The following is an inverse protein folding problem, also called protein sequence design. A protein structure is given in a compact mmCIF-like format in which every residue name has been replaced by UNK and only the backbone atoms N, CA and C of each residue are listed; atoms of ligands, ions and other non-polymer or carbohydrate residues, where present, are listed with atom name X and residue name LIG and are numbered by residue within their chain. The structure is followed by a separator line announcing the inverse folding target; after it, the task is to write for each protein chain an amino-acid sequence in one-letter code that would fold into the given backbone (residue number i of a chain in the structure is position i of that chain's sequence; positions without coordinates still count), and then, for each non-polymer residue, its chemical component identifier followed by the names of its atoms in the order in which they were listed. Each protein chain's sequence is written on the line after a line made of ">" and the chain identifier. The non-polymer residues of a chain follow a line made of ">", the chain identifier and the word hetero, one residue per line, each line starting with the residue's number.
data_IF_921524986066
#
_entry.id   IF_921524986066
#
_cell.length_a   1.000
_cell.length_b   1.000
_cell.length_c   1.000
_cell.angle_alpha   90.00
_cell.angle_beta   90.00
_cell.angle_gamma   90.00
#
_symmetry.space_group_name_H-M   'P 1'
#
loop_
_entity.id
_entity.type
_entity.pdbx_description
1 polymer ?
#
# COMPACT_ATOMS: atom_id res chain seq x y z
N UNK A 1 -6.35 9.97 -17.80
CA UNK A 1 -4.98 10.16 -17.71
C UNK A 1 -3.82 8.89 -17.21
N UNK A 2 -4.02 8.39 -16.11
CA UNK A 2 -2.93 7.17 -15.58
C UNK A 2 -3.66 5.95 -15.92
N UNK A 3 -4.98 5.69 -16.00
CA UNK A 3 -5.31 4.54 -16.06
C UNK A 3 -5.07 4.04 -17.32
N UNK A 4 -5.01 5.30 -18.66
CA UNK A 4 -5.29 5.09 -20.04
C UNK A 4 -4.25 4.55 -20.67
N UNK A 5 -2.86 5.63 -19.65
CA UNK A 5 -1.11 5.19 -19.86
C UNK A 5 -1.13 4.27 -19.47
N UNK A 6 -1.92 3.34 -18.21
CA UNK A 6 -1.26 2.10 -17.69
C UNK A 6 -1.42 1.00 -19.10
N UNK A 7 -3.09 1.29 -19.25
CA UNK A 7 -3.53 0.48 -20.81
C UNK A 7 -2.41 0.21 -21.86
N UNK A 8 -2.12 1.68 -22.02
CA UNK A 8 -1.03 1.60 -23.45
C UNK A 8 0.78 1.31 -23.05
N UNK A 9 0.58 0.81 -22.10
CA UNK A 9 1.63 0.12 -21.38
C UNK A 9 1.73 -1.46 -21.39
N UNK A 10 0.81 -1.78 -21.82
CA UNK A 10 0.30 -3.76 -21.56
C UNK A 10 -0.39 -4.09 -20.18
N UNK A 11 -0.89 -3.24 -19.10
CA UNK A 11 -1.88 -3.18 -18.35
C UNK A 11 -3.17 -3.92 -18.99
N UNK A 12 -4.17 -4.36 -17.91
CA UNK A 12 -5.21 -5.25 -18.36
C UNK A 12 -6.54 -3.85 -18.52
N UNK A 13 -7.35 -3.95 -19.83
CA UNK A 13 -8.47 -2.94 -20.17
C UNK A 13 -9.35 -2.78 -18.75
N UNK A 14 -9.26 -3.71 -17.64
CA UNK A 14 -9.86 -3.81 -16.72
C UNK A 14 -10.22 -2.39 -15.65
N UNK A 15 -8.30 -2.20 -15.87
CA UNK A 15 -8.30 -0.96 -15.02
C UNK A 15 -8.71 0.01 -15.39
N UNK A 16 -9.56 0.33 -16.25
CA UNK A 16 -10.25 1.77 -16.78
C UNK A 16 -11.42 2.05 -15.87
N UNK A 17 -12.13 0.90 -15.79
CA UNK A 17 -13.35 0.60 -15.01
C UNK A 17 -13.06 0.80 -13.55
N UNK A 18 -11.87 0.84 -12.95
CA UNK A 18 -11.82 1.29 -11.56
C UNK A 18 -12.76 2.93 -10.92
N UNK A 19 -13.31 3.28 -10.45
CA UNK A 19 -13.30 4.33 -9.80
C UNK A 19 -12.84 4.86 -8.62
N UNK A 20 -12.07 5.90 -8.79
CA UNK A 20 -11.65 6.62 -7.68
C UNK A 20 -12.32 6.93 -6.32
N UNK A 21 -11.95 6.43 -5.65
CA UNK A 21 -12.83 6.93 -3.93
C UNK A 21 -11.31 7.46 -3.04
N UNK A 22 -12.32 8.95 -2.93
CA UNK A 22 -11.43 10.01 -2.25
C UNK A 22 -11.36 9.63 -0.86
N UNK A 23 -12.34 8.87 -0.10
CA UNK A 23 -12.03 8.29 1.23
C UNK A 23 -11.31 7.38 2.14
N UNK A 24 -10.42 6.51 0.74
CA UNK A 24 -9.53 5.89 0.83
C UNK A 24 -8.14 5.98 1.31
N UNK A 25 -7.54 6.76 0.03
CA UNK A 25 -5.83 7.37 0.48
C UNK A 25 -6.15 7.97 1.57
N UNK A 26 -4.86 7.96 2.35
CA UNK A 26 -4.32 8.84 3.84
C UNK A 26 -3.04 9.22 3.32
N UNK A 27 -2.94 10.84 3.52
CA UNK A 27 -0.94 11.42 2.90
C UNK A 27 -0.57 10.68 4.56
N UNK A 28 0.88 10.23 3.87
CA UNK A 28 1.83 10.15 4.53
C UNK A 28 1.75 8.31 5.00
N UNK A 29 1.23 7.54 4.03
CA UNK A 29 0.88 6.40 3.74
C UNK A 29 2.05 5.93 3.43
N UNK A 30 3.05 4.78 3.39
CA UNK A 30 3.98 3.79 3.10
C UNK A 30 3.53 2.72 2.84
N UNK A 31 3.84 3.04 0.85
CA UNK A 31 3.79 1.10 -0.12
C UNK A 31 4.98 0.87 0.28
N UNK A 32 4.72 -0.18 0.54
CA UNK A 32 5.57 -1.58 0.78
C UNK A 32 5.43 -2.25 -0.95
N UNK A 33 6.73 -2.08 -1.80
CA UNK A 33 6.84 -2.60 -2.72
C UNK A 33 7.07 -4.25 -3.03
N UNK A 34 7.05 -4.60 -1.63
CA UNK A 34 7.68 -6.21 -1.83
C UNK A 34 6.26 -7.51 -1.57
N UNK A 35 5.50 -6.53 -0.78
CA UNK A 35 4.30 -7.64 -0.23
C UNK A 35 2.97 -6.99 -1.35
N UNK A 36 3.13 -5.39 -1.74
CA UNK A 36 2.31 -4.46 -2.00
C UNK A 36 1.25 -4.51 -0.94
N UNK A 37 1.59 -3.81 -0.03
CA UNK A 37 0.40 -3.30 1.38
C UNK A 37 0.93 -1.83 1.67
N UNK A 38 -0.21 -1.05 1.73
CA UNK A 38 -0.45 0.69 2.28
C UNK A 38 -0.28 0.28 3.88
N UNK A 39 1.18 0.78 4.50
CA UNK A 39 0.75 1.15 5.81
C UNK A 39 0.71 2.37 6.51
N UNK A 40 -0.08 2.46 7.66
CA UNK A 40 0.57 3.89 8.16
C UNK A 40 1.33 3.58 9.43
N UNK A 41 2.18 4.07 9.49
CA UNK A 41 3.29 3.57 10.64
C UNK A 41 3.41 5.28 11.19
N UNK A 42 4.22 5.13 12.86
CA UNK A 42 4.58 6.08 13.48
C UNK A 42 5.68 6.37 13.29
N UNK A 43 5.93 7.53 14.02
CA UNK A 43 7.65 8.11 13.60
C UNK A 43 8.78 7.22 14.03
N UNK A 44 8.50 6.27 14.95
CA UNK A 44 9.36 5.12 14.93
C UNK A 44 9.50 3.80 14.11
N UNK A 45 8.38 3.49 12.96
CA UNK A 45 8.42 2.81 12.17
C UNK A 45 7.72 1.39 12.41
N UNK A 46 6.85 1.80 13.37
CA UNK A 46 5.57 1.17 14.15
C UNK A 46 4.54 1.08 13.04
N UNK A 47 3.63 0.13 12.71
CA UNK A 47 2.51 -0.24 11.93
C UNK A 47 1.97 -0.43 12.89
N UNK A 48 1.06 0.97 12.53
CA UNK A 48 -0.61 0.90 13.03
C UNK A 48 -1.54 0.17 12.38
N UNK A 49 -1.54 0.54 10.78
CA UNK A 49 -2.26 -0.12 9.93
C UNK A 49 -1.92 -0.61 8.61
N UNK A 50 -2.25 -1.56 8.46
CA UNK A 50 -1.69 -2.42 7.12
C UNK A 50 -3.03 -3.23 6.30
N UNK A 51 -3.00 -2.34 4.72
CA UNK A 51 -4.29 -2.44 4.21
C UNK A 51 -3.33 -2.99 2.92
N UNK A 52 -4.38 -4.32 2.76
CA UNK A 52 -3.82 -5.28 0.84
C UNK A 52 -5.09 -4.99 -0.03
N UNK A 53 -4.54 -3.65 -1.16
CA UNK A 53 -5.53 -2.88 -1.90
C UNK A 53 -6.87 -2.70 -0.89
N UNK A 54 -7.91 -3.27 -1.02
CA UNK A 54 -9.09 -2.84 0.25
C UNK A 54 -9.02 -3.14 1.19
N UNK A 55 -8.69 -4.69 1.81
CA UNK A 55 -8.44 -5.36 2.57
C UNK A 55 -7.56 -5.00 4.11
N UNK A 56 -8.21 -4.38 4.81
CA UNK A 56 -7.66 -4.50 6.32
C UNK A 56 -6.96 -5.72 6.81
N UNK A 57 -6.03 -5.70 7.06
CA UNK A 57 -5.02 -7.08 8.02
C UNK A 57 -5.31 -6.81 9.29
N UNK A 58 -5.68 -7.92 9.95
CA UNK A 58 -5.81 -8.43 10.87
C UNK A 58 -4.59 -8.45 11.95
N UNK A 59 -4.37 -8.23 13.11
CA UNK A 59 -2.75 -7.93 13.87
C UNK A 59 -2.10 -8.88 13.84
N UNK A 60 -2.61 -10.31 13.76
CA UNK A 60 -1.68 -12.00 13.30
C UNK A 60 -1.55 -11.52 11.86
N UNK A 61 -2.01 -11.47 10.74
CA UNK A 61 -1.82 -11.52 9.38
C UNK A 61 -0.73 -10.46 9.25
N UNK A 62 -1.01 -9.02 9.96
CA UNK A 62 0.20 -8.20 9.98
C UNK A 62 1.90 -8.96 10.57
N UNK A 63 1.55 -9.56 11.76
CA UNK A 63 2.88 -10.20 12.26
C UNK A 63 3.21 -11.16 11.52
N UNK A 64 2.57 -11.45 10.52
CA UNK A 64 3.26 -12.67 9.49
C UNK A 64 4.13 -12.52 8.75
N UNK A 65 3.95 -11.00 8.07
CA UNK A 65 4.52 -10.26 6.70
C UNK A 65 5.50 -9.60 7.50
N UNK A 66 5.27 -9.03 8.85
CA UNK A 66 5.99 -8.12 9.42
C UNK A 66 5.87 -8.32 10.75
N UNK A 67 7.53 -9.26 11.33
CA UNK A 67 7.90 -9.84 12.30
C UNK A 67 7.83 -8.47 12.97
N UNK A 68 7.41 -8.49 14.41
CA UNK A 68 7.36 -7.23 15.43
C UNK A 68 6.25 -5.95 15.12
N UNK A 69 5.53 -6.29 14.20
CA UNK A 69 4.68 -5.00 13.88
C UNK A 69 5.47 -4.17 13.70
N UNK A 70 6.96 -3.91 12.82
CA UNK A 70 7.93 -2.78 12.78
C UNK A 70 7.79 -3.01 11.28
N UNK A 71 8.69 -1.60 10.47
CA UNK A 71 9.10 -1.82 9.04
C UNK A 71 10.06 -0.35 9.36
N UNK A 72 10.86 -0.63 8.81
CA UNK A 72 12.66 0.28 8.33
C UNK A 72 12.24 1.09 7.30
N UNK A 73 12.36 2.53 7.50
CA UNK A 73 12.52 3.00 5.95
C UNK A 73 13.42 2.74 5.44
N UNK A 74 13.19 2.48 4.41
CA UNK A 74 14.36 1.89 3.37
C UNK A 74 13.82 1.84 1.88
N UNK A 75 14.09 3.13 1.21
CA UNK A 75 13.92 3.33 -0.29
C UNK A 75 13.80 2.71 -1.52
N UNK A 76 14.55 1.73 -1.27
CA UNK A 76 14.17 0.98 -2.27
C UNK A 76 13.27 0.26 -2.06
N UNK A 77 12.70 -0.44 -1.06
CA UNK A 77 11.36 -0.77 -0.43
C UNK A 77 10.37 -0.63 -0.30
N UNK A 78 10.58 0.55 0.66
CA UNK A 78 9.21 1.81 0.61
C UNK A 78 9.42 2.95 0.17
N UNK A 79 7.86 3.26 -0.10
CA UNK A 79 7.59 4.34 -1.14
C UNK A 79 6.91 5.08 -0.08
N UNK A 80 6.97 6.49 0.39
CA UNK A 80 6.32 7.36 1.15
C UNK A 80 4.83 8.34 0.38
N UNK A 81 4.10 8.28 0.09
CA UNK A 81 3.02 9.12 -0.58
C UNK A 81 2.55 10.26 0.10
#
# INVERSE_FOLDING_TARGET
>A
LLKERLVQIGYPEAIKHFQYDSSFPVRGLWFDKIYGNLLKVDSHGNILVCVHGFQFLKPHEVADLYPNKYIQLDDKRTYVL
#
